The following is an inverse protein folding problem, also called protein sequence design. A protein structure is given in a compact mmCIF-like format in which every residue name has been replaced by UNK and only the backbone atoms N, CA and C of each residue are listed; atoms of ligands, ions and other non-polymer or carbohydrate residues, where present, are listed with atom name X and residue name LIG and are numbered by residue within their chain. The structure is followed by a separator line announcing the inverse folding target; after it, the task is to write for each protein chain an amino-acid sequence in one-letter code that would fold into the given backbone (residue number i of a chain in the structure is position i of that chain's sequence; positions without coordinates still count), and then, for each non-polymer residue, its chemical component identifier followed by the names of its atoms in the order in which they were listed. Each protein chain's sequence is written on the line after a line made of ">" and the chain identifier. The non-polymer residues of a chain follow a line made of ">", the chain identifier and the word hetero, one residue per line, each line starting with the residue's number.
data_IF_568978454863
#
_entry.id   IF_568978454863
#
_cell.length_a   1.000
_cell.length_b   1.000
_cell.length_c   1.000
_cell.angle_alpha   90.00
_cell.angle_beta   90.00
_cell.angle_gamma   90.00
#
_symmetry.space_group_name_H-M   'P 1'
#
loop_
_entity.id
_entity.type
_entity.pdbx_description
1 polymer ?
#
# COMPACT_ATOMS: atom_id res chain seq x y z
N UNK A 1 26.19 0.66 -17.52
CA UNK A 1 25.90 1.55 -16.38
C UNK A 1 26.17 1.14 -14.93
N UNK A 2 27.54 1.55 -14.10
CA UNK A 2 28.06 1.02 -13.25
C UNK A 2 26.68 0.87 -11.95
N UNK A 3 26.99 0.24 -10.80
CA UNK A 3 26.38 0.15 -9.08
C UNK A 3 26.05 1.15 -9.06
N UNK A 4 26.65 2.25 -8.96
CA UNK A 4 26.76 3.52 -8.30
C UNK A 4 25.60 4.82 -9.30
N UNK A 5 25.35 4.26 -10.38
CA UNK A 5 24.49 5.15 -11.15
C UNK A 5 23.49 4.66 -10.59
N UNK A 6 23.23 2.71 -11.27
CA UNK A 6 21.63 2.21 -10.94
C UNK A 6 21.62 2.95 -9.43
N UNK A 7 21.97 2.84 -8.59
CA UNK A 7 21.82 3.11 -7.03
C UNK A 7 21.18 4.61 -7.30
N UNK A 8 22.19 5.44 -7.69
CA UNK A 8 21.50 6.98 -7.56
C UNK A 8 20.37 6.85 -8.48
N UNK A 9 20.31 6.47 -9.67
CA UNK A 9 18.87 6.41 -10.46
C UNK A 9 17.19 5.65 -9.63
N UNK A 10 17.78 4.67 -8.75
CA UNK A 10 16.58 3.86 -8.07
C UNK A 10 16.25 5.46 -6.92
N UNK A 11 17.54 6.03 -6.34
CA UNK A 11 17.30 6.92 -5.19
C UNK A 11 16.04 8.27 -6.03
N UNK A 12 16.21 8.75 -6.84
CA UNK A 12 15.53 9.70 -7.60
C UNK A 12 15.14 9.10 -8.00
N UNK A 13 14.38 8.00 -8.58
CA UNK A 13 13.22 7.33 -8.67
C UNK A 13 12.00 7.35 -7.25
N UNK A 14 12.35 6.72 -6.25
CA UNK A 14 12.00 7.22 -5.06
C UNK A 14 11.70 8.21 -4.46
N UNK A 15 12.48 9.05 -4.98
CA UNK A 15 12.47 10.98 -4.59
C UNK A 15 11.30 11.17 -5.49
N UNK A 16 11.46 10.92 -6.58
CA UNK A 16 10.11 11.17 -7.69
C UNK A 16 8.58 10.55 -7.15
N UNK A 17 8.47 9.59 -6.76
CA UNK A 17 7.84 9.13 -6.34
C UNK A 17 6.94 9.95 -5.21
N UNK A 18 7.40 10.27 -3.93
CA UNK A 18 7.13 11.04 -3.00
C UNK A 18 6.75 12.05 -3.37
N UNK A 19 7.55 12.74 -4.27
CA UNK A 19 6.77 14.05 -4.38
C UNK A 19 5.26 13.69 -5.09
N UNK A 20 4.97 12.50 -6.20
CA UNK A 20 3.91 12.55 -6.37
C UNK A 20 2.70 11.81 -5.54
N UNK A 21 3.37 11.51 -4.00
CA UNK A 21 2.40 11.05 -3.29
C UNK A 21 1.95 12.69 -2.61
N UNK A 22 3.11 13.78 -2.08
CA UNK A 22 2.84 15.03 -1.85
C UNK A 22 1.87 15.96 -2.87
N UNK A 23 2.01 15.98 -4.39
CA UNK A 23 1.02 16.17 -4.82
C UNK A 23 -0.50 16.65 -4.72
N UNK A 24 -0.93 17.60 -5.10
CA UNK A 24 -2.30 17.90 -4.70
C UNK A 24 -3.83 16.40 -4.90
N UNK A 25 -3.02 15.69 -6.18
CA UNK A 25 -3.73 14.54 -6.40
C UNK A 25 -3.49 13.39 -5.18
N UNK A 26 -2.19 13.00 -4.90
CA UNK A 26 -2.02 12.12 -4.44
C UNK A 26 -2.13 12.35 -2.35
N UNK A 27 -2.12 13.64 -2.61
CA UNK A 27 -3.17 14.27 -0.71
C UNK A 27 -4.30 13.71 -0.83
N UNK A 28 -4.77 14.31 -2.02
CA UNK A 28 -6.78 13.61 -1.83
C UNK A 28 -6.82 12.65 -1.84
N UNK A 29 -6.08 11.62 -2.67
CA UNK A 29 -6.27 10.07 -2.57
C UNK A 29 -5.99 9.50 -1.67
N UNK A 30 -4.95 9.86 -0.75
CA UNK A 30 -5.27 9.23 0.86
C UNK A 30 -5.84 9.75 2.07
N UNK A 31 -6.47 11.40 1.65
CA UNK A 31 -6.88 11.54 2.33
C UNK A 31 -8.86 10.98 2.50
N UNK A 32 -9.54 10.62 0.97
CA UNK A 32 -10.52 9.50 0.57
C UNK A 32 -10.24 8.45 1.47
N UNK A 33 -9.21 7.67 1.30
CA UNK A 33 -8.67 6.59 2.07
C UNK A 33 -8.91 7.00 3.46
N UNK A 34 -8.23 7.45 4.08
CA UNK A 34 -8.36 8.06 5.55
C UNK A 34 -10.04 8.28 5.60
N UNK A 35 -10.54 8.88 5.08
CA UNK A 35 -12.43 9.41 5.75
C UNK A 35 -13.08 7.95 5.35
N UNK A 36 -12.44 6.91 4.86
CA UNK A 36 -13.30 5.91 4.66
C UNK A 36 -12.92 4.54 5.75
N UNK A 37 -11.68 4.67 6.02
CA UNK A 37 -11.11 3.67 7.20
C UNK A 37 -12.07 4.37 8.50
N UNK A 38 -12.47 6.09 8.76
CA UNK A 38 -13.28 6.43 9.92
C UNK A 38 -12.30 6.83 10.68
N UNK A 39 -12.91 7.06 12.27
CA UNK A 39 -12.09 7.73 13.13
C UNK A 39 -11.44 6.32 13.78
N UNK A 40 -10.43 6.07 13.56
CA UNK A 40 -9.83 5.06 14.71
C UNK A 40 -8.61 5.52 15.79
N UNK A 41 -9.03 5.24 17.05
CA UNK A 41 -8.39 5.67 17.83
C UNK A 41 -7.88 4.37 19.06
N UNK A 42 -7.23 4.81 20.29
CA UNK A 42 -6.66 3.50 20.51
C UNK A 42 -6.36 2.29 20.03
N UNK A 43 -6.05 1.87 18.60
CA UNK A 43 -6.57 0.56 18.21
C UNK A 43 -4.80 0.27 17.89
N UNK A 44 -4.14 -1.16 17.65
CA UNK A 44 -3.64 -1.92 17.41
C UNK A 44 -3.36 -2.05 15.81
N UNK A 45 -2.29 -1.12 15.36
CA UNK A 45 -2.61 -1.21 13.60
C UNK A 45 -1.42 -2.03 13.14
N UNK A 46 -1.39 -2.48 11.92
CA UNK A 46 -0.74 -3.42 11.07
C UNK A 46 -0.63 -2.51 9.75
N UNK A 47 0.48 -1.33 9.23
CA UNK A 47 0.58 -1.29 8.21
C UNK A 47 1.34 -2.06 7.42
N UNK A 48 1.06 -3.29 6.38
CA UNK A 48 1.57 -3.90 5.62
C UNK A 48 1.57 -3.71 4.50
N UNK A 49 3.00 -3.18 3.66
CA UNK A 49 3.27 -2.72 2.29
C UNK A 49 3.61 -1.20 2.80
N UNK A 50 3.76 -0.40 3.84
CA UNK A 50 3.82 0.83 3.80
C UNK A 50 4.23 2.20 3.37
N UNK A 51 5.46 1.19 2.59
CA UNK A 51 6.17 2.34 1.85
C UNK A 51 6.93 3.37 2.25
N UNK A 52 6.65 4.77 2.20
CA UNK A 52 7.06 5.93 3.31
C UNK A 52 6.11 6.16 4.38
N UNK A 53 5.54 4.86 4.99
CA UNK A 53 4.50 4.99 6.00
C UNK A 53 3.73 6.27 6.04
N UNK A 54 2.96 6.61 4.61
CA UNK A 54 2.46 7.58 4.53
C UNK A 54 0.87 7.26 5.49
N UNK A 55 0.22 6.31 5.64
CA UNK A 55 -0.87 5.84 6.46
C UNK A 55 -0.69 5.26 7.57
N UNK A 56 0.89 4.88 7.63
CA UNK A 56 1.00 4.36 8.91
C UNK A 56 1.41 5.95 10.16
N UNK A 57 2.02 6.89 9.82
CA UNK A 57 2.36 8.58 10.18
C UNK A 57 0.92 9.05 10.72
N UNK A 58 0.08 9.20 9.63
CA UNK A 58 -1.26 9.39 9.96
C UNK A 58 -1.88 8.56 11.17
N UNK A 59 -2.23 7.74 10.49
CA UNK A 59 -2.94 6.58 12.25
C UNK A 59 -2.25 7.13 13.34
N UNK A 60 -0.63 6.88 13.32
CA UNK A 60 -0.25 6.78 14.44
C UNK A 60 -0.54 7.85 15.28
N UNK A 61 -1.34 8.97 15.10
CA UNK A 61 -1.45 10.17 15.88
C UNK A 61 -2.38 9.59 17.14
N UNK A 62 -3.54 8.87 16.45
CA UNK A 62 -3.85 8.57 17.77
C UNK A 62 -3.70 6.75 18.24
N UNK A 63 -2.77 5.75 17.94
CA UNK A 63 -3.09 4.64 17.69
C UNK A 63 -1.73 4.14 17.68
N UNK A 64 -1.46 2.36 18.18
CA UNK A 64 -0.49 1.95 18.21
C UNK A 64 -0.16 1.39 16.98
N UNK A 65 0.95 1.63 16.21
CA UNK A 65 0.93 1.40 14.79
C UNK A 65 2.32 0.41 14.51
N UNK A 66 2.32 -0.63 13.61
CA UNK A 66 3.41 -1.17 13.30
C UNK A 66 3.57 -1.69 12.06
N UNK A 67 4.53 -0.89 10.93
CA UNK A 67 4.64 -0.70 9.70
C UNK A 67 5.71 -2.17 9.04
N UNK A 68 5.39 -2.61 8.25
CA UNK A 68 6.33 -3.33 7.33
C UNK A 68 6.41 -2.87 5.71
N UNK A 69 7.72 -2.96 5.57
CA UNK A 69 8.02 -2.76 4.25
C UNK A 69 9.24 -3.09 4.23
N UNK A 70 9.16 -3.93 2.52
CA UNK A 70 10.44 -4.57 2.56
C UNK A 70 11.76 -3.96 1.41
N UNK A 71 11.44 -2.39 1.08
CA UNK A 71 12.10 -1.26 0.93
C UNK A 71 12.71 -0.75 2.03
N UNK A 72 14.20 -1.08 2.02
CA UNK A 72 14.75 -0.49 3.01
C UNK A 72 14.71 1.60 2.58
N UNK A 73 15.16 1.79 1.57
CA UNK A 73 15.56 2.70 0.98
C UNK A 73 14.14 3.84 0.96
N UNK A 74 12.53 3.18 1.07
CA UNK A 74 11.44 4.00 1.34
C UNK A 74 11.24 4.37 2.88
N UNK A 75 12.07 3.43 3.38
CA UNK A 75 11.95 3.45 4.86
C UNK A 75 12.87 4.54 5.91
N UNK A 76 13.80 4.35 4.48
CA UNK A 76 14.98 5.83 4.95
C UNK A 76 14.40 7.32 4.56
N UNK A 77 13.52 7.43 3.79
CA UNK A 77 12.33 8.79 3.61
C UNK A 77 10.79 8.36 4.07
N UNK A 78 10.93 7.75 5.09
CA UNK A 78 10.05 7.74 5.88
C UNK A 78 9.65 9.09 6.30
N UNK A 79 8.28 8.88 6.70
CA UNK A 79 7.42 10.46 7.52
C UNK A 79 7.69 9.95 8.59
N UNK A 80 7.90 10.92 9.47
CA UNK A 80 8.37 10.72 10.92
C UNK A 80 7.75 12.01 11.62
N UNK A 81 6.27 12.07 11.24
CA UNK A 81 5.58 13.63 12.23
C UNK A 81 5.04 12.95 13.99
N UNK A 82 4.70 11.67 13.27
CA UNK A 82 4.04 11.05 14.45
C UNK A 82 5.16 9.82 15.12
N UNK A 83 4.92 9.20 15.87
CA UNK A 83 5.67 7.70 16.45
C UNK A 83 4.93 6.72 16.14
N UNK A 84 5.92 5.98 15.22
CA UNK A 84 5.28 4.18 14.66
C UNK A 84 6.81 3.66 14.36
N UNK A 85 6.47 2.26 14.41
CA UNK A 85 7.60 1.06 14.69
C UNK A 85 7.31 0.61 13.10
N UNK A 86 8.54 1.14 12.29
CA UNK A 86 8.75 0.57 11.13
C UNK A 86 9.44 -0.43 10.83
N UNK A 87 9.05 -1.87 10.32
CA UNK A 87 10.29 -2.86 10.00
C UNK A 87 10.88 -3.09 8.44
N UNK A 88 11.94 -3.11 8.26
CA UNK A 88 12.29 -4.37 6.82
C UNK A 88 11.68 -5.73 7.52
N UNK A 89 10.53 -5.67 6.27
CA UNK A 89 9.84 -6.94 6.51
C UNK A 89 9.06 -7.32 5.04
N UNK A 90 8.79 -9.13 5.26
CA UNK A 90 7.85 -9.33 3.79
C UNK A 90 6.41 -10.80 4.84
N UNK A 91 5.87 -11.20 4.41
CA UNK A 91 5.02 -12.10 5.00
C UNK A 91 5.81 -13.22 5.61
N UNK A 92 7.30 -13.21 5.80
CA UNK A 92 7.63 -13.99 6.80
C UNK A 92 7.99 -12.97 8.19
N UNK A 93 8.24 -11.67 8.03
CA UNK A 93 7.88 -10.98 9.42
C UNK A 93 6.28 -11.36 10.16
N UNK A 94 5.13 -11.20 9.67
CA UNK A 94 4.08 -12.09 9.85
C UNK A 94 3.98 -13.36 10.50
N UNK A 95 4.84 -13.71 10.35
CA UNK A 95 5.08 -15.48 11.32
C UNK A 95 5.28 -15.12 12.21
N UNK A 96 6.27 -14.46 12.67
CA UNK A 96 6.33 -14.04 14.19
C UNK A 96 5.73 -13.47 15.35
N UNK A 97 4.53 -12.83 14.57
CA UNK A 97 3.40 -12.03 15.28
C UNK A 97 2.50 -12.98 16.07
N UNK A 98 2.06 -12.30 17.09
CA UNK A 98 1.12 -13.25 17.77
C UNK A 98 -0.02 -13.01 17.07
N UNK A 99 -0.98 -14.64 17.12
CA UNK A 99 -1.86 -14.10 16.97
C UNK A 99 -3.20 -13.43 17.77
N UNK A 100 -4.25 -13.18 17.08
CA UNK A 100 -5.10 -11.63 17.08
C UNK A 100 -4.15 -10.65 17.80
N UNK A 101 -3.31 -10.17 17.61
CA UNK A 101 -2.53 -9.34 17.99
C UNK A 101 -3.18 -7.67 17.42
N UNK A 102 -3.83 -7.85 16.20
CA UNK A 102 -3.81 -6.49 15.50
C UNK A 102 -5.79 -6.25 15.34
N UNK A 103 -6.02 -4.76 15.82
CA UNK A 103 -7.43 -4.65 15.40
C UNK A 103 -7.70 -3.94 14.38
N UNK A 104 -6.86 -3.89 13.67
CA UNK A 104 -6.56 -3.05 11.74
C UNK A 104 -5.46 -3.87 11.01
N UNK A 105 -5.97 -4.20 10.30
CA UNK A 105 -4.87 -4.61 9.36
C UNK A 105 -4.88 -3.27 8.12
N UNK A 106 -4.33 -2.75 7.70
CA UNK A 106 -3.83 -2.04 6.51
C UNK A 106 -3.09 -2.47 5.14
N UNK A 107 -3.40 -2.89 3.81
CA UNK A 107 -2.67 -3.45 3.02
C UNK A 107 -3.18 -2.69 1.74
N UNK A 108 -2.76 -1.63 1.49
CA UNK A 108 -3.07 -0.77 0.32
C UNK A 108 -2.33 -0.63 -0.64
N UNK A 109 -2.60 -1.17 -2.16
CA UNK A 109 -1.59 -0.79 -3.43
C UNK A 109 -0.77 -2.35 -3.14
N UNK A 110 -0.84 -3.17 -2.50
CA UNK A 110 0.43 -4.24 -2.51
C UNK A 110 0.21 -5.27 -2.65
N UNK A 111 -1.59 -5.93 -2.65
CA UNK A 111 -1.71 -6.94 -3.55
C UNK A 111 -1.27 -7.47 -4.41
N UNK A 112 -0.71 -6.16 -5.55
CA UNK A 112 -0.21 -6.33 -7.01
C UNK A 112 0.46 -7.32 -6.96
N UNK A 113 1.68 -7.25 -5.93
CA UNK A 113 2.77 -7.39 -5.98
C UNK A 113 2.95 -8.85 -4.80
N UNK A 114 2.16 -8.90 -4.31
CA UNK A 114 1.86 -10.21 -3.78
C UNK A 114 1.89 -11.52 -4.86
N UNK A 115 3.10 -12.54 -4.63
CA UNK A 115 2.68 -13.87 -5.31
C UNK A 115 2.00 -14.56 -4.68
N UNK A 116 2.12 -15.11 -3.69
CA UNK A 116 1.13 -15.78 -2.85
C UNK A 116 -0.08 -15.11 -1.73
N UNK A 117 -1.20 -14.34 -2.46
CA UNK A 117 -2.14 -13.73 -1.75
C UNK A 117 -2.87 -14.91 -0.75
N UNK A 118 -2.91 -16.03 -0.92
CA UNK A 118 -4.18 -16.55 -0.25
C UNK A 118 -3.48 -17.20 1.17
N UNK A 119 -1.86 -16.93 1.19
CA UNK A 119 -0.49 -17.44 1.92
C UNK A 119 -0.92 -16.13 3.01
N UNK A 120 -0.66 -14.75 2.53
CA UNK A 120 -0.87 -13.64 2.88
C UNK A 120 -2.02 -13.38 3.86
N UNK A 121 -3.13 -13.64 2.87
CA UNK A 121 -4.54 -13.40 3.63
C UNK A 121 -4.74 -14.50 4.98
N UNK A 122 -4.17 -15.92 4.52
CA UNK A 122 -3.73 -16.63 5.81
C UNK A 122 -3.89 -16.06 6.88
N UNK A 123 -2.26 -15.14 6.88
CA UNK A 123 -1.55 -14.48 7.92
C UNK A 123 -2.38 -13.56 8.44
N UNK A 124 -2.57 -12.68 7.66
CA UNK A 124 -3.81 -11.57 8.39
C UNK A 124 -4.85 -11.94 9.22
N UNK A 125 -5.50 -13.18 8.94
CA UNK A 125 -6.80 -13.35 9.16
C UNK A 125 -6.19 -14.14 10.93
N UNK A 126 -4.68 -14.81 10.92
CA UNK A 126 -4.54 -15.14 12.12
C UNK A 126 -3.79 -14.09 13.06
N UNK A 127 -3.41 -13.30 12.61
CA UNK A 127 -2.84 -12.09 13.59
C UNK A 127 -3.94 -10.84 13.98
N UNK A 128 -5.19 -10.87 12.97
CA UNK A 128 -6.06 -9.97 13.21
C UNK A 128 -7.29 -10.67 14.35
N UNK A 129 -7.38 -9.82 15.69
CA UNK A 129 -8.03 -9.91 16.28
C UNK A 129 -9.90 -10.27 15.31
N UNK A 130 -10.83 -11.11 16.52
CA UNK A 130 -12.21 -11.27 16.15
C UNK A 130 -12.90 -10.05 15.28
N UNK A 131 -13.09 -8.99 16.25
CA UNK A 131 -13.38 -7.81 15.79
C UNK A 131 -12.87 -6.88 14.96
N UNK A 132 -11.72 -7.76 14.62
CA UNK A 132 -10.93 -7.02 14.01
C UNK A 132 -11.23 -6.65 12.20
N UNK A 133 -10.70 -5.66 11.70
CA UNK A 133 -10.86 -5.71 10.25
C UNK A 133 -9.64 -5.58 9.43
N UNK A 134 -9.68 -5.70 8.13
CA UNK A 134 -8.87 -5.59 7.12
C UNK A 134 -8.97 -4.65 5.56
N UNK A 135 -8.24 -3.23 6.13
CA UNK A 135 -8.54 -2.77 4.67
C UNK A 135 -7.61 -2.98 3.60
N UNK A 136 -8.34 -2.93 2.56
CA UNK A 136 -7.88 -3.30 1.29
C UNK A 136 -7.63 -2.43 0.11
N UNK A 137 -7.17 -1.66 -0.49
CA UNK A 137 -7.29 -0.61 -1.75
C UNK A 137 -6.05 -1.18 -2.37
N UNK A 138 -6.79 -1.43 -3.76
CA UNK A 138 -5.96 -1.99 -4.91
C UNK A 138 -6.35 -0.79 -5.94
N UNK A 139 -5.58 -1.19 -7.17
CA UNK A 139 -5.36 -0.15 -8.27
C UNK A 139 -7.02 -0.64 -9.13
N UNK A 140 -8.14 0.12 -9.52
CA UNK A 140 -9.24 0.05 -10.47
C UNK A 140 -8.72 -0.22 -11.63
N UNK A 141 -8.84 -1.00 -12.40
CA UNK A 141 -8.22 -1.48 -13.79
C UNK A 141 -9.40 -1.09 -14.58
N UNK A 142 -10.77 -0.77 -14.63
CA UNK A 142 -12.05 -0.10 -14.95
C UNK A 142 -11.64 1.03 -14.95
N UNK A 143 -11.38 2.11 -14.02
CA UNK A 143 -11.02 3.56 -13.47
C UNK A 143 -9.68 3.49 -14.63
N UNK A 144 -8.45 3.18 -14.37
CA UNK A 144 -7.19 3.28 -15.54
C UNK A 144 -7.74 2.78 -16.91
N UNK A 145 -8.92 2.28 -17.57
CA UNK A 145 -9.41 2.27 -18.80
C UNK A 145 -9.92 3.25 -19.15
N UNK A 146 -10.59 3.70 -18.01
CA UNK A 146 -11.55 5.01 -17.90
C UNK A 146 -10.66 6.26 -18.67
N UNK A 147 -9.63 6.63 -17.48
CA UNK A 147 -8.70 7.74 -17.75
C UNK A 147 -7.83 7.52 -19.51
N UNK A 148 -7.61 6.30 -19.73
CA UNK A 148 -6.84 6.15 -20.81
C UNK A 148 -8.22 6.27 -22.43
N UNK A 149 -9.24 6.63 -21.94
CA UNK A 149 -10.51 6.56 -23.03
C UNK A 149 -10.24 8.12 -23.07
N UNK A 150 -10.59 8.50 -21.88
CA UNK A 150 -11.43 10.00 -21.64
C UNK A 150 -10.13 11.12 -21.42
N UNK A 151 -9.39 11.11 -20.96
CA UNK A 151 -8.46 12.02 -20.56
C UNK A 151 -7.03 11.98 -21.45
N UNK A 152 -6.76 10.62 -22.06
CA UNK A 152 -5.33 10.67 -22.84
C UNK A 152 -6.32 10.08 -24.44
N UNK A 153 -7.17 10.37 -24.85
CA UNK A 153 -8.38 9.76 -25.45
C UNK A 153 -7.33 8.57 -26.77
N UNK A 154 -7.03 7.65 -26.21
CA UNK A 154 -6.62 6.51 -26.52
C UNK A 154 -7.40 5.26 -26.43
N UNK A 155 -8.72 5.93 -27.30
CA UNK A 155 -9.75 4.90 -27.31
C UNK A 155 -9.27 3.39 -27.91
N UNK A 156 -8.22 3.40 -29.07
CA UNK A 156 -8.20 2.35 -29.44
C UNK A 156 -7.47 0.75 -28.74
N UNK A 157 -6.63 1.55 -27.79
CA UNK A 157 -6.06 0.88 -27.10
C UNK A 157 -6.77 0.70 -25.89
N UNK A 158 -7.83 1.33 -25.58
CA UNK A 158 -8.45 0.94 -24.49
C UNK A 158 -9.70 -0.79 -24.98
N UNK A 159 -9.87 -0.57 -26.50
CA UNK A 159 -10.70 -1.47 -26.95
C UNK A 159 -9.93 -3.06 -26.86
N UNK A 160 -8.74 -2.38 -27.45
CA UNK A 160 -8.19 -4.00 -26.98
C UNK A 160 -7.60 -4.78 -25.94
N UNK A 161 -7.96 -3.96 -24.78
CA UNK A 161 -7.64 -3.85 -23.40
C UNK A 161 -8.60 -4.34 -22.73
N UNK A 162 -10.00 -3.99 -23.59
CA UNK A 162 -11.09 -4.83 -22.93
C UNK A 162 -11.62 -6.31 -23.66
N UNK A 163 -11.05 -6.17 -25.01
CA UNK A 163 -11.14 -7.42 -26.10
C UNK A 163 -10.19 -8.74 -24.86
N UNK A 164 -9.28 -8.17 -24.49
CA UNK A 164 -8.29 -9.46 -23.47
C UNK A 164 -8.53 -9.80 -22.67
N UNK A 165 -9.90 -8.79 -21.95
CA UNK A 165 -10.05 -9.52 -20.41
C UNK A 165 -11.49 -10.40 -20.95
N UNK A 166 -12.10 -10.80 -21.92
CA UNK A 166 -12.95 -12.10 -22.54
C UNK A 166 -12.39 -13.32 -22.03
N UNK A 167 -11.03 -13.42 -22.88
CA UNK A 167 -10.19 -14.18 -23.00
C UNK A 167 -9.32 -15.20 -21.92
N UNK A 168 -9.71 -14.57 -20.41
CA UNK A 168 -9.32 -15.14 -19.38
C UNK A 168 -10.42 -15.35 -18.38
N UNK A 169 -11.53 -15.04 -19.13
CA UNK A 169 -12.64 -15.78 -17.77
C UNK A 169 -13.30 -16.89 -18.56
N UNK A 170 -12.93 -17.97 -19.75
CA UNK A 170 -13.53 -19.09 -20.31
C UNK A 170 -12.50 -20.17 -19.62
#
# INVERSE_FOLDING_TARGET
>A
MNDKQKESSMIEGLKSYKRNIEAPWGLLFYRIIWDQLGQLKNKKILDYGSGFGVTANELAAQNDVTAIEPNKDMIKLRYKQNTYQQLVGTIESLKQEPNQKYDVIICHNVLEYVKDREALIAEFHRILKKDGFISIVKHNKLGKIMQKAVLEYKVEEVLTLLENRNVKSS
#
